data_IF_111045943396
#
_entry.id   IF_111045943396
#
_cell.length_a   1.000
_cell.length_b   1.000
_cell.length_c   1.000
_cell.angle_alpha   90.00
_cell.angle_beta   90.00
_cell.angle_gamma   90.00
#
_symmetry.space_group_name_H-M   'P 1'
#
loop_
_entity.id
_entity.type
_entity.pdbx_description
1 polymer ?
#
# COMPACT_ATOMS: atom_id res chain seq x y z
N UNK A 1 -27.94 18.40 -4.08
CA UNK A 1 -27.63 17.17 -4.49
C UNK A 1 -26.56 17.31 -3.17
N UNK A 2 -26.82 16.51 -1.92
CA UNK A 2 -25.46 16.50 -0.89
C UNK A 2 -24.58 16.10 -1.41
N UNK A 3 -23.22 15.93 -1.39
CA UNK A 3 -21.90 15.77 -1.54
C UNK A 3 -21.54 15.35 -0.26
N UNK A 4 -21.55 13.87 0.00
CA UNK A 4 -21.26 13.02 0.94
C UNK A 4 -19.31 13.59 1.86
N UNK A 5 -19.69 14.41 2.58
CA UNK A 5 -18.80 13.97 4.16
C UNK A 5 -17.31 14.18 4.02
N UNK A 6 -16.48 13.83 3.19
CA UNK A 6 -15.24 13.63 3.43
C UNK A 6 -14.35 13.85 2.28
N UNK A 7 -14.63 13.45 1.19
CA UNK A 7 -13.98 14.11 -0.13
C UNK A 7 -14.18 15.71 0.09
N UNK A 8 -15.13 16.40 -0.37
CA UNK A 8 -15.58 17.80 -0.21
C UNK A 8 -14.25 18.67 0.65
N UNK A 9 -14.54 18.37 2.33
CA UNK A 9 -13.98 18.52 3.37
C UNK A 9 -12.55 18.87 3.13
N UNK A 10 -11.33 17.75 2.23
CA UNK A 10 -10.10 17.59 2.26
C UNK A 10 -9.49 18.13 0.61
N UNK A 11 -10.70 18.48 -0.12
CA UNK A 11 -10.16 18.53 -1.26
C UNK A 11 -10.61 20.46 -1.46
N UNK A 12 -11.45 20.62 -1.14
CA UNK A 12 -11.80 22.09 -1.29
C UNK A 12 -10.72 23.55 -0.41
N UNK A 13 -10.03 22.62 0.42
CA UNK A 13 -9.06 23.61 1.55
C UNK A 13 -7.54 23.66 0.74
N UNK A 14 -7.14 22.59 0.46
CA UNK A 14 -5.84 22.63 -0.28
C UNK A 14 -5.74 23.16 -1.28
N UNK A 15 -7.00 23.41 -2.23
CA UNK A 15 -6.90 23.89 -3.58
C UNK A 15 -6.82 25.35 -3.74
N UNK A 16 -7.62 25.92 -2.52
CA UNK A 16 -8.12 27.65 -2.68
C UNK A 16 -7.31 28.65 -1.80
N UNK A 17 -6.83 28.00 -0.16
CA UNK A 17 -6.67 28.70 0.58
C UNK A 17 -5.08 28.06 1.20
N UNK A 18 -4.06 26.86 0.28
CA UNK A 18 -2.86 26.95 0.68
C UNK A 18 -2.80 26.11 2.52
N UNK A 19 -3.89 25.74 2.98
CA UNK A 19 -3.77 25.24 4.60
C UNK A 19 -3.30 23.97 3.90
N UNK A 20 -1.83 23.44 5.43
CA UNK A 20 -1.50 22.53 5.62
C UNK A 20 -2.75 21.85 6.07
N UNK A 21 -3.02 20.36 5.56
CA UNK A 21 -3.84 19.12 5.83
C UNK A 21 -3.17 18.31 6.79
N UNK A 22 -3.79 17.80 7.74
CA UNK A 22 -3.94 16.81 8.53
C UNK A 22 -4.85 15.56 8.45
N UNK A 23 -4.81 14.79 8.82
CA UNK A 23 -6.00 13.55 8.55
C UNK A 23 -5.48 12.20 10.00
N UNK A 24 -6.45 11.87 10.77
CA UNK A 24 -6.54 11.25 11.86
C UNK A 24 -7.34 9.79 11.23
N UNK A 25 -6.68 8.67 11.18
CA UNK A 25 -7.28 7.40 10.17
C UNK A 25 -7.09 6.24 11.46
N UNK A 26 -7.81 6.19 11.64
CA UNK A 26 -7.92 5.06 13.24
C UNK A 26 -8.06 3.70 12.99
N UNK A 27 -8.13 3.70 11.88
CA UNK A 27 -8.09 1.75 11.33
C UNK A 27 -6.33 1.71 10.74
N UNK A 28 -5.71 2.88 10.67
CA UNK A 28 -4.24 3.01 10.48
C UNK A 28 -3.59 2.05 11.29
N UNK A 29 -3.72 1.91 12.98
CA UNK A 29 -2.81 1.31 13.76
C UNK A 29 -3.30 -0.11 13.48
N UNK A 30 -4.52 -0.97 13.54
CA UNK A 30 -4.39 -2.09 13.02
C UNK A 30 -3.92 -2.44 11.96
N UNK A 31 -4.23 -1.92 11.34
CA UNK A 31 -3.49 -1.93 9.36
C UNK A 31 -2.05 -2.57 9.89
N UNK A 32 -1.05 -1.32 10.61
CA UNK A 32 0.22 -1.24 10.80
C UNK A 32 0.18 -2.70 11.55
N UNK A 33 -0.48 -3.34 12.73
CA UNK A 33 0.17 -4.05 13.79
C UNK A 33 -0.10 -5.24 13.06
N UNK A 34 -1.02 -5.76 12.07
CA UNK A 34 -1.09 -7.05 11.19
C UNK A 34 -0.09 -7.09 9.72
N UNK A 35 0.27 -5.68 9.36
CA UNK A 35 1.61 -5.80 8.51
C UNK A 35 3.16 -5.96 9.10
N UNK A 36 3.15 -5.50 10.32
CA UNK A 36 3.70 -5.98 11.10
C UNK A 36 3.96 -6.95 11.81
N UNK A 37 3.10 -8.11 11.44
CA UNK A 37 3.10 -9.68 12.40
C UNK A 37 3.72 -10.56 11.35
N UNK A 38 4.36 -11.48 12.24
CA UNK A 38 5.43 -12.27 11.82
C UNK A 38 4.48 -13.20 10.27
N UNK A 39 3.00 -13.28 10.50
CA UNK A 39 2.41 -14.24 9.54
C UNK A 39 2.45 -13.09 8.00
N UNK A 40 2.25 -12.26 8.54
CA UNK A 40 1.85 -11.12 7.13
C UNK A 40 3.27 -11.31 6.82
N UNK A 41 4.46 -10.81 7.01
CA UNK A 41 5.43 -10.36 6.45
C UNK A 41 6.47 -12.09 5.89
N UNK A 42 5.70 -13.29 6.46
CA UNK A 42 6.19 -14.14 5.66
C UNK A 42 5.17 -14.65 4.31
N UNK A 43 4.09 -14.31 4.48
CA UNK A 43 3.34 -14.45 3.13
C UNK A 43 3.49 -13.07 2.06
N UNK A 44 4.05 -12.06 2.73
CA UNK A 44 4.39 -10.87 1.33
C UNK A 44 5.85 -11.19 1.12
N UNK A 45 6.68 -12.03 1.45
CA UNK A 45 7.96 -12.50 1.18
C UNK A 45 7.43 -13.62 0.31
N UNK A 46 6.61 -14.59 0.76
CA UNK A 46 6.49 -15.92 -0.96
C UNK A 46 5.76 -15.19 -1.72
N UNK A 47 5.00 -14.07 -1.58
CA UNK A 47 4.46 -13.59 -2.73
C UNK A 47 5.73 -13.11 -3.62
N UNK A 48 6.29 -12.12 -2.91
CA UNK A 48 7.33 -11.14 -3.62
C UNK A 48 8.32 -12.01 -4.19
N UNK A 49 8.80 -13.54 -3.73
CA UNK A 49 9.16 -14.62 -4.23
C UNK A 49 8.70 -15.32 -5.33
N UNK A 50 7.17 -15.40 -5.78
CA UNK A 50 6.47 -15.91 -6.45
C UNK A 50 6.47 -14.57 -7.74
N UNK A 51 6.42 -13.57 -7.24
CA UNK A 51 6.38 -13.05 -8.91
C UNK A 51 7.74 -12.60 -9.29
N UNK A 52 8.93 -13.05 -8.34
CA UNK A 52 10.04 -13.20 -9.11
C UNK A 52 10.23 -14.15 -10.13
N UNK A 53 9.74 -15.69 -9.86
CA UNK A 53 10.01 -16.57 -10.28
C UNK A 53 9.35 -16.86 -11.47
N UNK A 54 7.96 -16.62 -11.57
CA UNK A 54 7.07 -15.80 -12.69
C UNK A 54 7.34 -14.85 -13.71
N UNK A 55 8.05 -13.70 -13.18
CA UNK A 55 8.80 -12.87 -14.58
C UNK A 55 10.00 -13.80 -14.95
N UNK A 56 10.86 -14.31 -14.50
CA UNK A 56 11.86 -15.72 -14.74
C UNK A 56 11.54 -16.74 -15.83
N UNK A 57 10.12 -17.11 -15.49
CA UNK A 57 9.54 -18.42 -16.06
C UNK A 57 8.97 -17.92 -17.15
N UNK A 58 8.52 -16.41 -17.49
CA UNK A 58 7.88 -16.10 -18.54
C UNK A 58 9.19 -15.73 -19.88
N UNK A 59 10.32 -15.26 -19.41
CA UNK A 59 11.60 -14.50 -20.11
C UNK A 59 11.70 -16.28 -20.99
N UNK A 60 11.85 -17.78 -20.42
CA UNK A 60 12.80 -18.49 -20.85
C UNK A 60 11.98 -18.81 -22.20
N UNK A 61 11.19 -18.59 -23.11
CA UNK A 61 11.58 -18.66 -24.73
C UNK A 61 10.75 -20.62 -24.75
N UNK A 62 10.07 -21.19 -23.61
CA UNK A 62 9.14 -22.43 -23.77
C UNK A 62 8.30 -22.39 -24.89
N UNK A 63 7.47 -23.78 -25.11
CA UNK A 63 6.64 -24.00 -26.21
C UNK A 63 5.48 -24.01 -25.40
N UNK A 64 4.48 -23.06 -26.03
CA UNK A 64 3.22 -22.34 -25.98
C UNK A 64 2.19 -23.34 -24.59
N UNK A 65 1.81 -24.57 -24.78
CA UNK A 65 1.45 -25.42 -24.06
C UNK A 65 2.18 -25.35 -22.72
N UNK A 66 3.33 -25.66 -22.70
CA UNK A 66 4.20 -25.45 -21.24
C UNK A 66 4.56 -24.40 -20.24
N UNK A 67 4.56 -23.54 -21.21
CA UNK A 67 4.27 -21.83 -20.62
C UNK A 67 3.11 -21.55 -20.22
N UNK A 68 1.53 -22.19 -20.31
CA UNK A 68 0.46 -21.86 -20.27
C UNK A 68 -0.38 -22.56 -18.66
N UNK A 69 0.70 -23.52 -18.53
CA UNK A 69 0.53 -24.61 -17.34
C UNK A 69 1.61 -23.92 -16.59
N UNK A 70 2.04 -23.56 -16.46
CA UNK A 70 3.50 -22.69 -15.20
C UNK A 70 2.73 -21.35 -15.24
N UNK A 71 2.15 -20.77 -16.26
CA UNK A 71 1.66 -19.43 -15.82
C UNK A 71 0.29 -19.29 -14.94
N UNK A 72 -0.57 -20.26 -15.56
CA UNK A 72 -1.88 -21.09 -14.35
C UNK A 72 -1.49 -21.61 -12.76
N UNK A 73 -0.09 -22.20 -12.84
CA UNK A 73 0.39 -22.16 -11.33
C UNK A 73 0.53 -20.98 -11.07
N UNK A 74 1.60 -20.05 -10.85
CA UNK A 74 1.60 -18.76 -10.68
C UNK A 74 0.52 -18.01 -10.58
N UNK A 75 -0.47 -18.04 -11.25
CA UNK A 75 -1.33 -17.32 -11.03
C UNK A 75 -2.98 -17.54 -9.90
N UNK A 76 -2.66 -19.01 -9.73
CA UNK A 76 -3.40 -19.97 -8.49
C UNK A 76 -2.46 -19.18 -7.16
N UNK A 77 -1.20 -19.84 -7.18
CA UNK A 77 -0.42 -19.48 -5.98
C UNK A 77 -0.31 -18.17 -5.68
N UNK A 78 -0.20 -17.01 -6.73
CA UNK A 78 -0.83 -15.53 -6.21
C UNK A 78 -1.80 -15.30 -5.69
N UNK A 79 -2.94 -15.88 -6.27
CA UNK A 79 -4.49 -16.01 -5.53
C UNK A 79 -4.61 -16.45 -4.27
N UNK A 80 -4.03 -17.39 -3.99
CA UNK A 80 -3.93 -18.55 -2.16
C UNK A 80 -3.38 -17.40 -1.51
N UNK A 81 -2.19 -16.92 -1.80
CA UNK A 81 -1.41 -16.30 -1.00
C UNK A 81 -2.21 -15.19 -0.59
N UNK A 82 -2.28 -14.10 -2.01
CA UNK A 82 -3.28 -13.11 -1.90
C UNK A 82 -4.48 -13.50 -0.30
N UNK A 83 -5.24 -14.72 -0.92
CA UNK A 83 -6.40 -14.93 0.20
C UNK A 83 -6.00 -14.48 1.79
N UNK A 84 -4.68 -15.49 2.14
CA UNK A 84 -4.43 -15.74 2.67
C UNK A 84 -3.93 -14.50 3.54
N UNK A 85 -3.45 -13.25 3.15
CA UNK A 85 -3.16 -12.17 3.31
C UNK A 85 -4.34 -11.43 4.01
N UNK A 86 -5.43 -11.15 3.03
CA UNK A 86 -6.29 -10.58 3.23
C UNK A 86 -7.31 -11.10 4.22
N UNK A 87 -7.35 -12.80 4.79
CA UNK A 87 -7.66 -13.48 6.00
C UNK A 87 -7.59 -13.02 7.04
N UNK A 88 -5.57 -12.12 7.10
CA UNK A 88 -5.28 -11.32 8.34
C UNK A 88 -5.73 -9.82 8.24
N UNK A 89 -6.81 -9.37 7.60
CA UNK A 89 -7.02 -7.81 7.58
C UNK A 89 -8.71 -8.25 7.98
N UNK A 90 -9.51 -7.06 7.92
CA UNK A 90 -10.62 -6.63 8.44
C UNK A 90 -11.99 -8.19 7.63
N UNK A 91 -12.48 -8.72 7.94
CA UNK A 91 -12.99 -9.90 7.29
C UNK A 91 -14.50 -9.48 6.34
N UNK A 92 -14.74 -7.88 6.74
CA UNK A 92 -15.61 -7.52 6.19
C UNK A 92 -15.34 -6.29 4.95
N UNK A 93 -14.52 -5.88 5.22
CA UNK A 93 -14.13 -4.80 4.54
C UNK A 93 -12.64 -4.92 3.46
N UNK A 94 -11.94 -5.98 4.18
CA UNK A 94 -10.63 -5.99 3.65
C UNK A 94 -9.98 -5.16 4.19
N UNK A 95 -8.54 -4.38 3.65
CA UNK A 95 -7.41 -3.28 3.88
C UNK A 95 -8.28 -1.62 3.45
N UNK A 96 -8.38 -0.68 4.26
CA UNK A 96 -8.58 0.43 4.01
C UNK A 96 -7.87 0.77 2.75
N UNK A 97 -6.37 0.26 2.82
CA UNK A 97 -5.72 1.62 2.12
C UNK A 97 -4.96 0.38 0.96
N UNK A 98 -5.38 -0.57 0.51
CA UNK A 98 -5.32 -1.85 -0.53
C UNK A 98 -6.47 -2.11 -0.90
N UNK A 99 -6.44 -2.82 -2.58
CA UNK A 99 -7.27 -3.84 -2.96
C UNK A 99 -6.41 -4.31 -4.03
N UNK A 100 -5.90 -5.66 -3.87
CA UNK A 100 -5.07 -6.34 -4.36
C UNK A 100 -3.90 -6.19 -4.25
N UNK A 101 -3.17 -5.40 -5.21
CA UNK A 101 -1.77 -5.21 -5.62
C UNK A 101 -1.93 -3.45 -5.71
N UNK A 102 -3.06 -2.62 -5.50
CA UNK A 102 -3.57 -1.64 -6.07
C UNK A 102 -3.89 -0.98 -5.08
N UNK A 103 -3.61 0.68 -4.53
CA UNK A 103 -3.73 1.37 -3.47
C UNK A 103 -5.54 1.54 -3.52
N UNK A 104 -6.15 2.06 -2.60
CA UNK A 104 -7.53 1.81 -2.56
C UNK A 104 -7.19 3.07 -3.08
N UNK A 105 -9.02 3.84 -3.44
CA UNK A 105 -9.81 5.10 -3.54
C UNK A 105 -9.67 6.37 -2.29
N UNK A 106 -9.40 5.41 -0.97
CA UNK A 106 -9.34 5.96 0.23
C UNK A 106 -7.91 6.43 -0.09
N UNK A 107 -7.01 5.45 -0.18
CA UNK A 107 -5.27 5.76 0.02
C UNK A 107 -4.88 6.69 -0.95
N UNK A 108 -5.47 6.23 -2.15
CA UNK A 108 -5.15 7.61 -3.13
C UNK A 108 -5.74 8.84 -3.18
N UNK A 109 -6.62 9.17 -2.64
CA UNK A 109 -7.52 10.62 -2.20
C UNK A 109 -6.44 10.80 -0.41
N UNK A 110 -6.16 10.32 0.16
CA UNK A 110 -5.10 10.50 1.20
C UNK A 110 -3.99 11.05 0.65
N UNK A 111 -3.57 10.37 0.02
CA UNK A 111 -2.51 10.33 -0.59
C UNK A 111 -2.16 11.84 -1.75
N UNK A 112 -3.33 11.97 -2.20
CA UNK A 112 -3.60 13.56 -3.04
C UNK A 112 -4.00 14.93 -1.99
N UNK A 113 -4.43 14.53 -0.85
CA UNK A 113 -5.30 15.59 -0.41
C UNK A 113 -4.90 16.01 1.08
N UNK A 114 -3.81 15.22 1.90
CA UNK A 114 -3.67 15.32 3.15
C UNK A 114 -1.72 15.14 3.15
N UNK A 115 -1.57 16.15 3.68
CA UNK A 115 -0.34 16.69 3.99
C UNK A 115 0.63 15.26 4.93
N UNK A 116 -0.19 15.04 6.05
CA UNK A 116 0.13 13.95 6.96
C UNK A 116 -0.95 13.55 7.51
N UNK A 117 -0.77 11.93 7.77
CA UNK A 117 -1.85 11.22 8.44
C UNK A 117 -1.26 10.39 9.38
N UNK A 118 -1.97 10.04 10.21
CA UNK A 118 -1.69 9.20 11.51
C UNK A 118 -2.82 8.46 12.12
N UNK A 119 -2.70 8.01 13.23
CA UNK A 119 -3.93 7.01 13.14
C UNK A 119 -4.52 7.58 14.81
N UNK A 120 -3.75 8.96 15.35
CA UNK A 120 -4.07 9.48 16.68
C UNK A 120 -3.13 10.50 16.37
N UNK A 121 -4.01 11.58 17.25
CA UNK A 121 -3.26 13.15 17.55
C UNK A 121 -2.22 13.04 18.33
N UNK A 122 -2.21 12.11 19.30
CA UNK A 122 -0.76 12.46 20.21
C UNK A 122 0.08 11.97 19.74
N UNK A 123 0.36 11.12 18.45
CA UNK A 123 1.48 10.70 18.21
C UNK A 123 2.21 12.20 17.46
N UNK A 124 1.37 12.80 17.65
CA UNK A 124 2.30 14.11 17.31
C UNK A 124 3.05 14.91 17.89
N UNK A 125 2.44 14.17 19.85
CA UNK A 125 3.07 15.07 20.95
C UNK A 125 4.42 14.40 20.78
N UNK A 126 5.03 13.29 20.49
CA UNK A 126 6.09 12.71 20.25
C UNK A 126 7.13 13.50 19.29
N UNK A 127 6.83 14.28 18.66
CA UNK A 127 7.39 15.45 17.70
C UNK A 127 7.70 16.64 18.68
N UNK A 128 8.90 17.06 18.28
CA UNK A 128 9.28 18.42 18.82
C UNK A 128 8.20 19.34 18.31
N UNK A 129 8.33 20.70 18.52
CA UNK A 129 7.19 21.57 18.25
C UNK A 129 8.08 22.30 16.94
N UNK A 130 9.04 22.17 16.71
CA UNK A 130 10.33 22.79 15.52
C UNK A 130 10.54 21.38 14.33
N UNK A 131 9.78 20.63 14.66
CA UNK A 131 9.68 19.67 13.60
C UNK A 131 9.48 19.69 12.19
N UNK A 132 10.16 19.34 11.47
CA UNK A 132 10.41 18.95 9.85
C UNK A 132 9.55 18.04 9.16
N UNK A 133 8.47 17.69 8.45
CA UNK A 133 8.53 16.22 8.19
C UNK A 133 8.66 16.52 6.58
N UNK A 134 9.18 15.58 6.65
CA UNK A 134 9.94 15.77 4.94
C UNK A 134 9.49 14.11 4.27
N UNK A 135 8.08 13.77 3.42
CA UNK A 135 8.24 12.68 2.57
C UNK A 135 9.13 12.15 2.03
N UNK A 136 9.20 10.73 2.17
CA UNK A 136 10.11 10.23 1.43
C UNK A 136 9.93 9.95 -0.09
N UNK A 137 10.89 9.96 -1.06
CA UNK A 137 11.00 10.66 -2.20
C UNK A 137 10.44 8.99 -2.88
N UNK A 138 9.06 8.94 -3.37
CA UNK A 138 8.70 8.25 -4.32
C UNK A 138 9.41 8.28 -5.67
N UNK A 139 10.03 6.97 -5.94
CA UNK A 139 11.06 6.48 -7.15
C UNK A 139 10.21 6.29 -8.34
N UNK A 140 10.48 6.58 -9.36
CA UNK A 140 9.79 6.55 -10.76
C UNK A 140 10.34 5.27 -11.54
N UNK A 141 9.78 4.42 -11.85
CA UNK A 141 9.81 3.23 -12.24
C UNK A 141 10.80 2.82 -13.10
N UNK A 142 11.89 4.26 -13.73
CA UNK A 142 12.96 3.95 -14.37
C UNK A 142 13.76 4.10 -13.79
N UNK A 143 13.85 4.86 -12.55
CA UNK A 143 14.59 5.26 -11.82
C UNK A 143 16.04 4.01 -10.89
N UNK A 144 17.02 4.40 -10.87
CA UNK A 144 18.00 3.15 -10.49
C UNK A 144 17.77 3.12 -9.07
N UNK A 145 17.50 1.36 -8.64
CA UNK A 145 17.61 0.92 -6.87
C UNK A 145 19.34 1.61 -6.11
N UNK A 146 19.21 2.45 -5.57
CA UNK A 146 20.25 2.96 -4.57
C UNK A 146 20.65 1.72 -4.37
N UNK A 147 21.97 1.01 -4.77
CA UNK A 147 23.08 -0.18 -4.17
C UNK A 147 22.89 0.71 -2.48
N UNK A 148 23.40 -0.18 -1.70
CA UNK A 148 23.78 -0.23 -0.29
C UNK A 148 25.09 0.46 -0.37
N UNK A 149 25.93 1.32 0.47
CA UNK A 149 27.61 1.55 0.08
C UNK A 149 28.29 0.56 0.63
N UNK A 150 29.14 0.16 -0.35
CA UNK A 150 30.09 -1.08 -0.17
C UNK A 150 31.13 -0.73 0.84
#
# INVERSE_FOLDING_TARGET
MYRDSLFADLVEPNRILGWRTGAIIRELEDEIQIQNSPAYQRLAFQLQEADVHDDEATDDGRSHDAADAVYHHYVNLHSELQMEMEALINPNFGSVFRVESHPSQFAFSAQRYVDIYSSRLKNFLEYPKNYTFYPERMRLPHEPTPQPPM
#
